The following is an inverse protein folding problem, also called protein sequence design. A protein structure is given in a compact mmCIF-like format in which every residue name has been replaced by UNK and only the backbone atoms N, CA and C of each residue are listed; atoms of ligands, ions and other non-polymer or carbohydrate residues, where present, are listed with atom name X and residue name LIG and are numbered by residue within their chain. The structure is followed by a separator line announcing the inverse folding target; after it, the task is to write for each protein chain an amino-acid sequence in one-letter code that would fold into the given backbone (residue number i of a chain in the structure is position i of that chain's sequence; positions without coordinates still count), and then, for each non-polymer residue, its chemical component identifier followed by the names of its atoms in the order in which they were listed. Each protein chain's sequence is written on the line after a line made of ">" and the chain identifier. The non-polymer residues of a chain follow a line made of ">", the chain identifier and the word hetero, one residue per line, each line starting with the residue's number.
data_IF_907633182539
#
_entry.id   IF_907633182539
#
_cell.length_a   1.000
_cell.length_b   1.000
_cell.length_c   1.000
_cell.angle_alpha   90.00
_cell.angle_beta   90.00
_cell.angle_gamma   90.00
#
_symmetry.space_group_name_H-M   'P 1'
#
loop_
_entity.id
_entity.type
_entity.pdbx_description
1 polymer ?
#
# COMPACT_ATOMS: atom_id res chain seq x y z
N UNK A 1 17.93 -39.98 56.21
CA UNK A 1 18.57 -41.21 56.57
C UNK A 1 19.84 -40.89 58.32
N UNK A 2 20.20 -40.10 58.34
CA UNK A 2 20.52 -39.77 59.93
C UNK A 2 19.43 -39.72 60.42
N UNK A 3 18.27 -40.24 60.94
CA UNK A 3 17.28 -40.25 61.73
C UNK A 3 17.62 -41.56 61.94
N UNK A 4 17.66 -42.39 61.09
CA UNK A 4 17.39 -44.42 61.31
C UNK A 4 18.84 -44.71 61.79
N UNK A 5 19.50 -44.10 61.21
CA UNK A 5 20.89 -44.44 61.63
C UNK A 5 21.10 -43.85 63.17
N UNK A 6 20.70 -42.83 63.47
CA UNK A 6 21.24 -42.72 65.13
C UNK A 6 19.93 -43.80 65.77
N UNK A 7 18.72 -43.47 65.78
CA UNK A 7 18.34 -45.06 66.30
C UNK A 7 18.55 -46.20 65.95
N UNK A 8 20.03 -46.49 65.37
CA UNK A 8 19.86 -48.11 65.28
C UNK A 8 21.13 -47.95 65.77
N UNK A 9 21.94 -46.76 65.99
CA UNK A 9 23.22 -46.58 66.83
C UNK A 9 22.67 -46.79 68.00
N UNK A 10 21.71 -46.18 68.99
CA UNK A 10 21.40 -46.29 70.25
C UNK A 10 21.49 -47.49 70.97
N UNK A 11 20.83 -48.68 69.74
CA UNK A 11 20.36 -49.64 70.22
C UNK A 11 21.85 -50.80 70.27
N UNK A 12 22.77 -50.44 69.11
CA UNK A 12 24.16 -51.26 68.80
C UNK A 12 25.12 -51.36 69.82
N UNK A 13 25.00 -50.60 70.31
CA UNK A 13 25.83 -49.57 71.17
C UNK A 13 26.17 -50.67 72.57
N UNK A 14 25.23 -51.23 73.25
CA UNK A 14 25.30 -52.31 74.07
C UNK A 14 25.69 -53.48 73.64
N UNK A 15 26.09 -53.39 72.26
CA UNK A 15 27.07 -55.16 71.90
C UNK A 15 27.59 -54.48 71.02
N UNK A 16 28.61 -53.15 71.13
CA UNK A 16 30.03 -52.85 71.10
C UNK A 16 30.11 -52.70 69.18
N UNK A 17 28.79 -52.28 68.69
CA UNK A 17 28.83 -52.75 67.25
C UNK A 17 28.59 -50.69 67.30
N UNK A 18 29.48 -50.20 66.10
CA UNK A 18 29.31 -49.35 65.20
C UNK A 18 28.65 -49.18 64.05
N UNK A 19 27.02 -48.48 63.70
CA UNK A 19 26.60 -47.98 62.57
C UNK A 19 27.27 -47.23 61.53
N UNK A 20 28.11 -47.35 60.15
CA UNK A 20 28.78 -46.57 59.63
C UNK A 20 27.65 -46.00 58.39
N UNK A 21 26.75 -46.81 57.95
CA UNK A 21 25.27 -46.27 56.70
C UNK A 21 24.56 -47.26 57.03
N UNK A 22 23.48 -46.57 56.79
CA UNK A 22 21.85 -46.97 56.66
C UNK A 22 21.70 -46.82 55.43
N UNK A 23 21.16 -48.35 54.41
CA UNK A 23 20.67 -47.61 53.13
C UNK A 23 18.99 -48.03 53.53
N UNK A 24 18.13 -47.59 52.84
CA UNK A 24 17.21 -48.49 52.85
C UNK A 24 16.98 -48.95 50.92
N UNK A 25 16.74 -50.56 51.34
CA UNK A 25 16.93 -51.39 50.04
C UNK A 25 15.68 -50.74 49.26
N UNK A 26 14.49 -51.72 49.94
CA UNK A 26 13.15 -51.82 49.14
C UNK A 26 12.48 -51.59 50.32
N UNK A 27 11.11 -50.86 49.88
CA UNK A 27 9.65 -50.29 50.93
C UNK A 27 8.90 -50.98 49.74
N UNK A 28 7.81 -52.12 50.50
CA UNK A 28 7.14 -52.77 49.70
C UNK A 28 5.71 -52.22 50.68
N UNK A 29 5.12 -50.98 50.05
CA UNK A 29 4.04 -50.79 50.50
C UNK A 29 2.59 -52.06 49.77
N UNK A 30 1.70 -51.96 50.88
CA UNK A 30 0.36 -53.44 50.28
C UNK A 30 0.26 -52.65 48.81
N UNK A 31 -0.31 -53.73 48.49
CA UNK A 31 -1.37 -53.62 47.15
C UNK A 31 -2.45 -52.37 46.62
N UNK A 32 -3.03 -52.36 47.73
CA UNK A 32 -4.69 -51.51 47.75
C UNK A 32 -4.24 -50.20 47.85
N UNK A 33 -2.62 -49.92 48.41
CA UNK A 33 -2.18 -48.22 48.69
C UNK A 33 -1.45 -48.07 47.56
N UNK A 34 -0.34 -48.97 46.71
CA UNK A 34 0.54 -48.53 45.39
C UNK A 34 -1.28 -48.16 44.33
N UNK A 35 -1.69 -49.07 44.10
CA UNK A 35 -2.84 -48.76 43.28
C UNK A 35 -3.61 -47.55 42.97
N UNK A 36 -3.81 -47.13 44.60
CA UNK A 36 -4.47 -45.85 44.95
C UNK A 36 -3.87 -44.58 44.42
N UNK A 37 -1.94 -44.78 44.70
CA UNK A 37 -1.39 -43.96 44.40
C UNK A 37 -0.93 -44.05 43.01
N UNK A 38 -0.85 -45.05 42.37
CA UNK A 38 -0.75 -45.26 40.75
C UNK A 38 -1.98 -44.04 40.02
N UNK A 39 -3.22 -44.43 40.70
CA UNK A 39 -4.61 -43.47 39.78
C UNK A 39 -4.38 -42.39 40.48
N UNK A 40 -4.14 -42.11 41.80
CA UNK A 40 -3.96 -40.52 41.85
C UNK A 40 -3.26 -40.05 40.92
N UNK A 41 -1.77 -40.67 40.98
CA UNK A 41 -0.35 -40.29 40.21
C UNK A 41 -0.64 -39.49 38.28
N UNK A 42 -1.69 -40.37 38.12
CA UNK A 42 -2.06 -41.00 37.08
C UNK A 42 -3.49 -39.88 36.74
N UNK A 43 -3.88 -39.44 37.39
CA UNK A 43 -5.18 -38.06 37.64
C UNK A 43 -4.29 -36.85 36.95
N UNK A 44 -3.23 -36.71 38.30
CA UNK A 44 -2.63 -35.49 38.43
C UNK A 44 -1.69 -35.13 37.35
N UNK A 45 -0.79 -36.43 36.82
CA UNK A 45 -0.36 -36.49 35.53
C UNK A 45 -1.09 -35.93 34.15
N UNK A 46 -2.25 -36.37 33.93
CA UNK A 46 -3.40 -36.41 32.66
C UNK A 46 -3.62 -34.82 33.33
N UNK A 47 -4.35 -34.55 34.57
CA UNK A 47 -4.31 -33.01 34.89
C UNK A 47 -3.67 -31.72 34.53
N UNK A 48 -2.23 -32.33 34.99
CA UNK A 48 -0.94 -31.51 34.45
C UNK A 48 -1.21 -31.42 33.04
N UNK A 49 -1.13 -32.08 32.14
CA UNK A 49 -0.65 -32.29 30.72
C UNK A 49 -2.10 -31.18 30.11
N UNK A 50 -3.11 -31.16 30.62
CA UNK A 50 -3.82 -31.00 29.87
C UNK A 50 -4.09 -29.46 30.31
N UNK A 51 -3.40 -28.78 30.86
CA UNK A 51 -3.28 -27.61 31.78
C UNK A 51 -2.16 -26.81 30.74
N UNK A 52 -1.18 -27.72 30.97
CA UNK A 52 0.40 -27.18 29.60
C UNK A 52 -0.51 -27.44 28.45
N UNK A 53 -0.82 -28.04 27.99
CA UNK A 53 -1.76 -27.84 26.58
C UNK A 53 -2.19 -26.88 26.31
N UNK A 54 -3.26 -26.78 27.35
CA UNK A 54 -4.18 -25.30 27.26
C UNK A 54 -3.30 -24.37 27.57
N UNK A 55 -2.67 -24.02 28.17
CA UNK A 55 -1.45 -22.95 27.83
C UNK A 55 -0.54 -22.47 26.98
N UNK A 56 0.37 -23.83 25.96
CA UNK A 56 0.47 -23.79 25.32
C UNK A 56 -0.60 -23.32 23.96
N UNK A 57 -1.14 -23.42 24.11
CA UNK A 57 -2.53 -23.12 23.01
C UNK A 57 -3.04 -21.81 22.65
N UNK A 58 -2.90 -21.25 24.57
CA UNK A 58 -3.63 -20.36 24.08
C UNK A 58 -2.34 -19.19 24.22
N UNK A 59 -0.61 -19.30 24.38
CA UNK A 59 0.01 -18.99 24.12
C UNK A 59 0.91 -18.62 22.67
N UNK A 60 0.11 -19.65 21.76
CA UNK A 60 0.14 -19.62 20.64
C UNK A 60 -0.51 -19.28 20.10
N UNK A 61 -2.12 -18.67 20.43
CA UNK A 61 -2.81 -17.99 19.34
C UNK A 61 -2.42 -16.84 19.94
N UNK A 62 -2.41 -15.93 20.88
CA UNK A 62 -1.39 -15.09 21.31
C UNK A 62 -0.94 -14.61 20.51
N UNK A 63 0.34 -15.20 20.41
CA UNK A 63 1.84 -15.23 19.73
C UNK A 63 1.11 -14.82 17.93
N UNK A 64 0.59 -15.33 17.59
CA UNK A 64 -0.38 -15.63 15.95
C UNK A 64 -0.93 -14.44 15.84
N UNK A 65 -1.68 -13.96 17.11
CA UNK A 65 -2.36 -12.70 16.58
C UNK A 65 -1.54 -11.24 16.80
N UNK A 66 -1.04 -11.69 17.70
CA UNK A 66 0.38 -9.80 17.74
C UNK A 66 1.27 -10.21 16.61
N UNK A 67 1.50 -11.43 15.83
CA UNK A 67 2.53 -11.00 15.13
C UNK A 67 1.43 -10.78 13.60
N UNK A 68 -0.13 -11.15 13.35
CA UNK A 68 -0.55 -10.61 12.80
C UNK A 68 -1.30 -9.42 12.52
N UNK A 69 -1.12 -9.28 13.69
CA UNK A 69 -1.37 -7.11 13.84
C UNK A 69 -0.68 -6.25 13.34
N UNK A 70 0.80 -6.69 13.47
CA UNK A 70 2.16 -6.27 13.95
C UNK A 70 2.22 -6.32 12.05
N UNK A 71 2.03 -7.74 11.19
CA UNK A 71 2.42 -7.55 9.89
C UNK A 71 1.72 -6.38 9.51
N UNK A 72 -0.15 -6.67 9.64
CA UNK A 72 -0.88 -5.34 9.15
C UNK A 72 -0.94 -4.30 9.51
N UNK A 73 -0.24 -3.52 10.40
CA UNK A 73 0.39 -2.67 10.67
C UNK A 73 1.52 -1.82 9.78
N UNK A 74 2.49 -2.90 10.08
CA UNK A 74 3.38 -2.38 8.54
C UNK A 74 3.37 -2.66 7.65
N UNK A 75 2.79 -3.21 7.04
CA UNK A 75 2.15 -3.20 5.43
C UNK A 75 1.08 -2.10 5.40
N UNK A 76 0.73 -2.02 6.60
CA UNK A 76 -0.26 0.00 6.30
C UNK A 76 0.82 1.03 6.32
N UNK A 77 1.34 0.81 6.90
CA UNK A 77 2.55 1.94 7.18
C UNK A 77 3.56 1.90 5.88
N UNK A 78 3.88 0.57 5.55
CA UNK A 78 4.59 0.31 4.09
C UNK A 78 3.74 1.19 2.73
N UNK A 79 2.74 0.73 2.45
CA UNK A 79 1.59 1.48 1.67
C UNK A 79 1.26 3.03 2.03
N UNK A 80 1.31 3.05 2.94
CA UNK A 80 1.00 4.80 3.19
C UNK A 80 2.47 5.32 2.97
N UNK A 81 3.79 4.48 3.11
CA UNK A 81 4.94 5.37 3.15
C UNK A 81 5.54 5.65 1.21
N UNK A 82 5.10 4.23 0.81
CA UNK A 82 5.16 4.12 -0.79
C UNK A 82 4.33 5.52 -1.31
N UNK A 83 3.38 4.89 -1.10
CA UNK A 83 1.72 6.20 -1.70
C UNK A 83 3.02 7.84 -1.93
N UNK A 84 3.49 8.03 -0.25
CA UNK A 84 3.42 9.63 -0.06
C UNK A 84 5.06 9.56 -1.14
N UNK A 85 6.26 8.76 -1.06
CA UNK A 85 7.03 9.09 -1.92
C UNK A 85 6.68 8.54 -3.53
N UNK A 86 5.68 8.05 -3.73
CA UNK A 86 5.20 8.24 -5.27
C UNK A 86 4.25 9.44 -5.90
N UNK A 87 4.21 9.62 -4.78
CA UNK A 87 3.16 11.40 -5.24
C UNK A 87 4.31 12.31 -5.04
N UNK A 88 5.66 12.14 -4.25
CA UNK A 88 6.39 13.03 -4.40
C UNK A 88 7.43 13.37 -5.11
N UNK A 89 7.43 12.03 -5.75
CA UNK A 89 8.49 12.05 -7.01
C UNK A 89 7.81 11.87 -8.13
N UNK A 90 6.67 11.96 -8.46
CA UNK A 90 5.63 12.28 -9.73
C UNK A 90 5.29 13.81 -9.44
N UNK A 91 5.67 14.66 -8.27
CA UNK A 91 5.33 16.48 -8.02
C UNK A 91 6.67 16.35 -8.47
N UNK A 92 7.96 15.92 -7.96
CA UNK A 92 8.84 16.48 -8.57
C UNK A 92 9.59 16.31 -10.58
N UNK A 93 8.80 14.85 -10.61
CA UNK A 93 9.18 14.87 -11.70
C UNK A 93 8.34 15.73 -12.96
N UNK A 94 7.05 16.63 -12.04
CA UNK A 94 6.45 17.36 -13.10
C UNK A 94 7.38 18.98 -12.80
N UNK A 95 7.52 18.98 -12.29
CA UNK A 95 8.46 20.41 -11.91
C UNK A 95 9.99 20.31 -12.72
N UNK A 96 10.83 19.22 -13.06
CA UNK A 96 11.80 19.24 -13.42
C UNK A 96 11.19 19.31 -15.28
N UNK A 97 10.14 18.47 -15.73
CA UNK A 97 9.15 18.46 -16.85
C UNK A 97 9.22 19.94 -17.49
N UNK A 98 8.76 20.34 -16.35
CA UNK A 98 8.04 21.76 -16.42
C UNK A 98 9.07 22.89 -16.74
N UNK A 99 10.15 22.71 -15.70
CA UNK A 99 11.54 23.78 -16.13
C UNK A 99 12.38 23.13 -17.23
N UNK A 100 12.06 21.80 -17.31
CA UNK A 100 12.79 21.37 -18.79
C UNK A 100 12.12 22.38 -20.22
N UNK A 101 11.04 21.79 -19.92
CA UNK A 101 10.17 22.81 -21.31
C UNK A 101 10.43 24.34 -21.54
N UNK A 102 10.29 25.10 -19.94
CA UNK A 102 10.54 26.16 -20.14
C UNK A 102 12.08 26.71 -20.80
N UNK A 103 12.97 25.85 -20.60
CA UNK A 103 14.12 26.28 -20.80
C UNK A 103 14.20 25.99 -22.30
N UNK A 104 14.11 24.50 -22.50
CA UNK A 104 13.40 24.58 -24.06
C UNK A 104 12.97 25.36 -25.00
N UNK A 105 11.49 26.01 -24.29
CA UNK A 105 11.01 26.91 -25.20
C UNK A 105 12.08 28.66 -25.13
N UNK A 106 13.00 28.52 -23.93
CA UNK A 106 13.62 30.03 -23.80
C UNK A 106 14.44 29.85 -24.76
N UNK A 107 15.35 28.56 -25.38
CA UNK A 107 15.88 28.15 -26.20
C UNK A 107 15.78 28.51 -27.64
N UNK A 108 14.78 28.09 -27.84
CA UNK A 108 13.70 27.71 -29.12
C UNK A 108 13.60 29.25 -29.15
N UNK A 109 12.81 30.56 -28.47
CA UNK A 109 12.85 31.76 -28.71
C UNK A 109 13.97 32.57 -29.25
N UNK A 110 15.28 32.26 -28.13
CA UNK A 110 16.83 32.76 -28.35
C UNK A 110 16.98 32.61 -29.53
N UNK A 111 16.66 31.78 -30.31
CA UNK A 111 17.44 31.16 -31.64
C UNK A 111 16.24 31.69 -32.82
N UNK A 112 14.87 32.09 -32.50
CA UNK A 112 13.70 31.90 -33.32
C UNK A 112 13.94 33.73 -33.61
N UNK A 113 14.11 33.93 -32.27
CA UNK A 113 14.32 36.17 -32.16
C UNK A 113 15.26 36.42 -33.53
N UNK A 114 16.37 35.93 -33.89
CA UNK A 114 17.50 35.90 -35.10
C UNK A 114 17.28 35.84 -36.26
N UNK A 115 15.83 35.13 -36.67
CA UNK A 115 15.48 34.81 -37.61
C UNK A 115 14.17 35.45 -38.24
N UNK A 116 14.41 36.29 -39.52
CA UNK A 116 13.77 36.75 -40.26
C UNK A 116 12.05 36.99 -39.72
N UNK A 117 11.00 37.79 -39.87
CA UNK A 117 9.98 37.88 -39.63
C UNK A 117 9.12 37.60 -40.60
N UNK A 118 9.87 37.18 -41.76
CA UNK A 118 8.79 36.45 -43.40
C UNK A 118 8.71 34.97 -43.12
N UNK A 119 9.74 34.28 -41.90
CA UNK A 119 10.40 33.03 -42.24
C UNK A 119 8.96 32.39 -41.49
N UNK A 120 9.07 33.13 -40.10
CA UNK A 120 7.83 32.60 -39.19
C UNK A 120 6.69 32.62 -39.73
N UNK A 121 6.03 33.70 -40.32
CA UNK A 121 4.97 33.88 -41.09
C UNK A 121 4.53 32.58 -42.07
N UNK A 122 5.72 32.10 -42.83
CA UNK A 122 5.77 30.64 -43.37
C UNK A 122 5.79 30.01 -42.40
N UNK A 123 6.31 29.61 -41.99
CA UNK A 123 6.17 28.65 -40.52
C UNK A 123 4.94 28.17 -39.93
N UNK A 124 4.34 29.89 -39.77
CA UNK A 124 2.67 29.70 -39.23
C UNK A 124 1.76 29.29 -40.49
N UNK A 125 1.84 29.36 -41.55
CA UNK A 125 0.78 28.95 -42.56
C UNK A 125 1.20 27.83 -42.69
N UNK A 126 2.12 26.57 -42.68
CA UNK A 126 2.30 25.20 -42.99
C UNK A 126 2.18 25.01 -41.81
N UNK A 127 1.96 25.24 -40.37
CA UNK A 127 1.30 24.51 -39.73
C UNK A 127 -0.02 24.73 -39.04
N UNK A 128 -0.57 25.96 -39.85
CA UNK A 128 -2.03 26.16 -40.20
C UNK A 128 -2.43 25.10 -40.59
N UNK A 129 -1.68 24.95 -42.02
CA UNK A 129 -2.35 23.97 -43.22
C UNK A 129 -2.22 22.65 -42.65
N UNK A 130 -1.30 22.31 -41.57
CA UNK A 130 -0.97 20.58 -40.97
C UNK A 130 -2.42 20.83 -40.31
N UNK A 131 -2.43 21.67 -39.48
CA UNK A 131 -3.52 21.23 -38.48
C UNK A 131 -4.93 21.42 -38.97
N UNK A 132 -5.31 21.99 -40.54
CA UNK A 132 -6.16 22.01 -40.98
C UNK A 132 -6.14 20.67 -42.00
N UNK A 133 -5.30 20.21 -42.38
CA UNK A 133 -4.98 18.71 -42.61
C UNK A 133 -5.26 17.09 -42.01
N UNK A 134 -5.64 17.59 -40.84
CA UNK A 134 -5.77 16.71 -39.41
C UNK A 134 -7.17 16.16 -39.71
N UNK A 135 -7.37 14.61 -39.75
CA UNK A 135 -8.47 13.85 -40.13
C UNK A 135 -10.14 14.25 -38.98
N UNK A 136 -9.53 15.05 -38.13
CA UNK A 136 -10.28 15.45 -36.68
C UNK A 136 -10.37 16.74 -36.29
N UNK A 137 -10.28 17.54 -37.34
CA UNK A 137 -10.51 18.99 -36.42
C UNK A 137 -11.76 19.38 -36.87
N UNK A 138 -12.44 19.65 -35.50
CA UNK A 138 -13.42 20.47 -35.01
C UNK A 138 -12.82 21.66 -35.47
N UNK A 139 -13.00 22.28 -36.35
CA UNK A 139 -13.00 23.54 -36.51
C UNK A 139 -13.88 24.35 -35.64
N UNK A 140 -12.93 25.23 -34.79
CA UNK A 140 -13.76 25.96 -33.46
C UNK A 140 -13.85 27.21 -34.56
N UNK A 141 -14.74 27.37 -35.01
CA UNK A 141 -14.83 28.99 -35.94
C UNK A 141 -15.11 29.91 -34.30
N UNK A 142 -14.32 31.13 -34.41
CA UNK A 142 -14.34 31.99 -33.34
C UNK A 142 -15.71 32.72 -33.64
N UNK A 143 -16.55 33.13 -32.41
CA UNK A 143 -17.58 33.78 -32.71
C UNK A 143 -17.69 34.69 -33.63
N UNK A 144 -16.44 35.49 -33.50
CA UNK A 144 -16.02 36.85 -34.01
C UNK A 144 -16.50 36.26 -35.51
N UNK A 145 -16.06 35.23 -36.32
CA UNK A 145 -16.09 35.07 -37.83
C UNK A 145 -17.32 34.94 -38.07
N UNK A 146 -18.16 34.50 -36.79
CA UNK A 146 -20.05 34.23 -37.53
C UNK A 146 -20.59 35.78 -37.82
N UNK A 147 -20.26 37.03 -37.47
CA UNK A 147 -20.16 38.07 -37.31
C UNK A 147 -20.15 39.09 -38.53
N UNK A 148 -18.58 38.65 -39.69
CA UNK A 148 -18.31 38.83 -40.97
C UNK A 148 -19.16 37.40 -41.93
N UNK A 149 -19.86 36.48 -41.49
CA UNK A 149 -20.42 35.73 -42.43
C UNK A 149 -22.05 36.46 -42.55
N UNK A 150 -22.52 37.17 -41.23
CA UNK A 150 -23.56 37.48 -41.50
C UNK A 150 -23.51 38.54 -42.05
N UNK A 151 -22.72 39.96 -41.87
CA UNK A 151 -22.50 40.80 -42.78
C UNK A 151 -22.20 40.16 -44.30
N UNK A 152 -21.72 39.25 -44.61
CA UNK A 152 -21.89 39.21 -46.03
C UNK A 152 -23.05 38.39 -46.97
N UNK A 153 -23.90 37.59 -45.75
CA UNK A 153 -25.15 37.23 -46.11
C UNK A 153 -26.47 38.27 -46.38
N UNK A 154 -25.97 39.47 -45.27
CA UNK A 154 -26.95 39.97 -45.55
C UNK A 154 -26.47 41.46 -46.60
N UNK A 155 -25.37 41.52 -47.30
CA UNK A 155 -24.87 42.12 -48.25
C UNK A 155 -25.37 41.19 -49.64
N UNK A 156 -25.00 40.10 -49.36
CA UNK A 156 -25.72 39.28 -50.53
C UNK A 156 -27.36 38.93 -50.91
N UNK A 157 -27.90 38.93 -49.40
CA UNK A 157 -29.40 39.41 -49.66
C UNK A 157 -29.85 40.63 -50.27
N UNK A 158 -29.21 41.41 -49.77
CA UNK A 158 -29.46 43.29 -50.04
C UNK A 158 -28.93 43.29 -51.58
N UNK A 159 -27.77 42.32 -52.21
CA UNK A 159 -27.88 42.15 -53.78
C UNK A 159 -28.75 41.77 -54.06
N UNK A 160 -29.39 40.46 -53.62
CA UNK A 160 -30.72 39.51 -54.10
C UNK A 160 -31.54 40.57 -54.27
N UNK A 161 -31.98 41.26 -53.07
CA UNK A 161 -32.92 42.02 -53.24
C UNK A 161 -33.31 43.20 -54.21
N UNK A 162 -32.46 43.74 -54.48
CA UNK A 162 -32.18 44.49 -56.10
C UNK A 162 -32.77 44.32 -57.18
N UNK A 163 -32.31 42.69 -57.20
CA UNK A 163 -32.47 42.48 -58.41
C UNK A 163 -34.20 41.59 -58.99
N UNK A 164 -35.05 42.50 -58.11
CA UNK A 164 -36.31 41.95 -58.42
C UNK A 164 -37.74 42.93 -58.61
N UNK A 165 -37.03 44.41 -58.53
CA UNK A 165 -37.79 45.66 -59.44
C UNK A 165 -37.28 46.15 -60.55
N UNK A 166 -37.59 45.23 -61.76
CA UNK A 166 -37.62 45.81 -62.83
C UNK A 166 -38.66 45.23 -63.79
N UNK A 167 -39.79 45.73 -64.42
CA UNK A 167 -41.17 45.66 -64.94
C UNK A 167 -42.31 45.91 -64.06
N UNK A 168 -42.82 47.15 -64.27
CA UNK A 168 -43.77 47.23 -65.25
C UNK A 168 -44.37 48.63 -65.12
N UNK A 169 -44.33 49.56 -65.87
CA UNK A 169 -45.44 50.66 -65.85
C UNK A 169 -45.93 50.37 -67.94
N UNK A 170 -47.10 51.48 -67.84
CA UNK A 170 -47.72 52.61 -67.70
C UNK A 170 -48.81 52.64 -66.88
N UNK A 171 -49.72 53.91 -66.26
CA UNK A 171 -51.03 54.79 -67.09
C UNK A 171 -50.87 55.56 -65.71
#
# INVERSE_FOLDING_TARGET
>A
NSLLRVKLDEVTERWGVKVTNVEIREISPPPMVQEAMTRQMSAERTRRAVVTEADGQKQAAITIAEGNKESAILNAEGSKQSAILTAEGERQAAILRAEGFSNALNRIFEVASTVDEKTMRLQYLDALKQVGASPSSKVVVPMELSGLVATFTALAEAASTNGSNVGDGPE
#
